data_IF_431084577266
#
_entry.id   IF_431084577266
#
_cell.length_a   1.000
_cell.length_b   1.000
_cell.length_c   1.000
_cell.angle_alpha   90.00
_cell.angle_beta   90.00
_cell.angle_gamma   90.00
#
_symmetry.space_group_name_H-M   'P 1'
#
loop_
_entity.id
_entity.type
_entity.pdbx_description
1 polymer ?
#
# COMPACT_ATOMS: atom_id res chain seq x y z
N UNK A 1 15.11 16.33 -11.07
CA UNK A 1 15.06 14.71 -11.49
C UNK A 1 13.58 14.44 -10.58
N UNK A 2 12.57 13.61 -10.85
CA UNK A 2 11.39 13.03 -10.45
C UNK A 2 11.81 12.33 -9.24
N UNK A 3 11.02 12.94 -7.79
CA UNK A 3 11.36 12.01 -6.62
C UNK A 3 10.16 11.46 -5.90
N UNK A 4 10.21 10.64 -5.16
CA UNK A 4 9.01 10.19 -4.04
C UNK A 4 9.23 11.13 -2.89
N UNK A 5 7.90 11.14 -2.40
CA UNK A 5 7.87 11.93 -0.86
C UNK A 5 7.18 10.62 0.11
N UNK A 6 7.80 10.35 0.71
CA UNK A 6 7.24 9.40 1.60
C UNK A 6 6.52 10.43 3.44
N UNK A 7 5.81 9.53 3.69
CA UNK A 7 4.76 9.72 4.89
C UNK A 7 4.19 11.17 4.41
N UNK A 8 4.03 11.78 3.26
CA UNK A 8 2.89 13.27 3.13
C UNK A 8 1.89 12.83 1.94
N UNK A 9 1.00 13.34 2.11
CA UNK A 9 -0.16 13.43 1.01
C UNK A 9 0.58 13.58 -0.08
N UNK A 10 0.01 13.04 -1.45
CA UNK A 10 0.37 13.17 -2.74
C UNK A 10 -0.69 13.84 -3.59
N UNK A 11 -0.81 14.47 -4.53
CA UNK A 11 -1.63 15.31 -4.86
C UNK A 11 -1.75 14.72 -6.64
N UNK A 12 -2.87 14.57 -6.94
CA UNK A 12 -3.04 14.70 -8.08
C UNK A 12 -3.36 15.75 -9.40
N UNK A 13 -3.56 15.88 -10.53
CA UNK A 13 -3.79 16.77 -11.21
C UNK A 13 -4.77 17.56 -11.24
N UNK A 14 -5.66 17.33 -10.27
CA UNK A 14 -6.75 18.40 -9.51
C UNK A 14 -6.66 18.81 -8.55
N UNK A 15 -5.07 18.52 -7.68
CA UNK A 15 -5.34 19.13 -6.40
C UNK A 15 -5.52 18.29 -5.73
N UNK A 16 -5.98 16.90 -5.90
CA UNK A 16 -6.85 15.87 -4.88
C UNK A 16 -6.11 15.17 -4.23
N UNK A 17 -6.39 14.40 -2.86
CA UNK A 17 -5.31 13.61 -2.33
C UNK A 17 -5.16 12.58 -2.77
N UNK A 18 -4.21 11.66 -3.53
CA UNK A 18 -4.26 10.62 -4.28
C UNK A 18 -4.77 9.52 -2.59
N UNK A 19 -5.63 8.76 -2.55
CA UNK A 19 -6.29 8.38 -2.44
C UNK A 19 -6.16 6.96 -2.49
N UNK A 20 -5.30 6.06 -2.24
CA UNK A 20 -4.59 4.52 -2.98
C UNK A 20 -3.76 3.52 -2.25
N UNK A 21 -4.42 3.42 -0.78
CA UNK A 21 -3.83 2.80 0.77
C UNK A 21 -4.36 1.08 -0.16
N UNK A 22 -3.12 0.09 0.65
CA UNK A 22 -3.52 -1.03 0.76
C UNK A 22 -3.49 -1.83 -0.59
N UNK A 23 -2.96 -0.71 -1.32
CA UNK A 23 -2.71 -1.16 -3.19
C UNK A 23 -1.68 -2.02 -4.00
N UNK A 24 -1.37 -1.87 -4.97
CA UNK A 24 -0.25 -1.94 -5.48
C UNK A 24 0.31 -1.30 -7.15
N UNK A 25 1.32 -1.80 -7.45
CA UNK A 25 1.87 -0.60 -8.63
C UNK A 25 2.31 -1.67 -9.68
N UNK A 26 1.84 -1.37 -10.89
CA UNK A 26 2.03 -2.32 -12.04
C UNK A 26 2.43 -1.54 -13.00
N UNK A 27 3.56 -1.86 -13.36
CA UNK A 27 4.23 -1.17 -14.73
C UNK A 27 3.91 -2.00 -16.32
N UNK A 28 3.66 -0.82 -17.34
CA UNK A 28 3.05 -0.92 -18.37
C UNK A 28 3.50 -0.20 -19.22
N UNK A 29 4.23 -0.18 -20.46
CA UNK A 29 4.46 0.50 -21.52
C UNK A 29 4.39 2.00 -21.16
N UNK A 30 5.92 2.00 -19.89
CA UNK A 30 6.60 3.44 -20.04
C UNK A 30 5.71 4.07 -18.54
N UNK A 31 4.35 3.72 -18.48
CA UNK A 31 3.41 3.94 -17.71
C UNK A 31 3.46 3.18 -16.08
N UNK A 32 3.06 3.66 -14.93
CA UNK A 32 3.10 3.53 -13.58
C UNK A 32 1.58 3.51 -13.16
N UNK A 33 0.67 2.15 -13.02
CA UNK A 33 -0.63 1.99 -12.51
C UNK A 33 -0.54 1.92 -10.89
N UNK A 34 -1.31 3.08 -10.62
CA UNK A 34 -1.50 2.43 -8.89
C UNK A 34 -3.00 2.39 -8.88
N UNK A 35 -2.99 1.26 -8.14
CA UNK A 35 -4.12 0.58 -7.47
C UNK A 35 -4.39 0.76 -6.20
N UNK A 36 -5.45 1.32 -5.71
CA UNK A 36 -5.65 1.04 -4.23
C UNK A 36 -6.87 1.24 -3.91
N UNK A 37 -7.24 1.44 -2.35
CA UNK A 37 -8.68 1.24 -1.72
C UNK A 37 -8.45 3.11 -1.51
N UNK A 38 -10.19 3.31 -2.36
CA UNK A 38 -11.20 4.73 -2.16
C UNK A 38 -11.69 4.72 -1.27
N UNK A 39 -11.36 5.38 -0.10
CA UNK A 39 -12.10 5.74 1.47
C UNK A 39 -12.63 7.17 1.09
N UNK A 40 -14.44 7.05 1.53
CA UNK A 40 -14.75 8.09 1.86
C UNK A 40 -14.06 8.90 3.56
N UNK A 41 -14.16 10.35 3.58
CA UNK A 41 -14.26 10.55 4.87
C UNK A 41 -15.14 10.15 5.64
N UNK A 42 -14.02 9.65 6.51
CA UNK A 42 -14.86 9.05 8.14
C UNK A 42 -15.26 7.75 7.77
N UNK A 43 -15.54 7.21 7.05
CA UNK A 43 -15.68 6.07 6.49
C UNK A 43 -14.93 5.01 6.25
N UNK A 44 -14.81 3.64 6.50
CA UNK A 44 -14.20 2.18 6.46
C UNK A 44 -14.73 1.27 5.07
N UNK A 45 -16.36 1.87 4.66
CA UNK A 45 -17.15 1.06 4.11
C UNK A 45 -16.63 1.58 2.82
N UNK A 46 -16.48 0.38 2.04
CA UNK A 46 -15.99 0.21 0.84
C UNK A 46 -16.79 1.25 -0.71
N UNK A 47 -16.19 2.16 -0.67
CA UNK A 47 -16.39 3.15 -1.81
C UNK A 47 -15.91 3.20 -3.24
N UNK A 48 -14.96 2.03 -3.64
CA UNK A 48 -14.50 1.92 -4.71
C UNK A 48 -12.99 1.74 -4.65
N UNK A 49 -12.67 0.87 -5.55
CA UNK A 49 -10.69 0.87 -5.83
C UNK A 49 -10.36 2.11 -6.83
N UNK A 50 -9.71 2.64 -6.47
CA UNK A 50 -9.09 3.80 -7.46
C UNK A 50 -8.22 3.28 -8.52
N UNK A 51 -7.61 4.12 -9.29
CA UNK A 51 -6.65 3.87 -10.25
C UNK A 51 -6.05 5.59 -10.12
N UNK A 52 -4.41 5.53 -9.88
CA UNK A 52 -3.77 6.70 -10.90
C UNK A 52 -2.82 6.39 -11.97
N UNK A 53 -2.74 7.26 -12.46
CA UNK A 53 -1.27 6.76 -13.67
C UNK A 53 -0.34 8.00 -13.51
N UNK A 54 1.22 7.33 -13.73
CA UNK A 54 2.34 8.14 -13.63
C UNK A 54 3.16 7.54 -14.47
N UNK A 55 4.20 8.55 -14.71
CA UNK A 55 5.34 8.22 -16.00
C UNK A 55 6.65 8.21 -14.79
N UNK A 56 6.57 8.85 -13.49
CA UNK A 56 7.73 9.31 -12.91
C UNK A 56 7.63 9.05 -11.16
N UNK A 57 6.57 8.72 -11.00
CA UNK A 57 6.47 8.28 -9.75
C UNK A 57 5.98 9.50 -8.77
N UNK A 58 6.30 10.21 -9.57
CA UNK A 58 5.78 11.84 -8.25
C UNK A 58 5.23 12.53 -9.03
N UNK A 59 4.05 12.44 -9.90
CA UNK A 59 3.19 13.74 -11.07
C UNK A 59 2.07 11.95 -10.51
N UNK A 60 1.06 12.13 -10.43
CA UNK A 60 0.18 11.63 -10.32
C UNK A 60 -1.64 11.96 -11.21
N UNK A 61 -1.61 11.18 -12.31
CA UNK A 61 -3.25 11.71 -13.21
C UNK A 61 -4.44 10.51 -11.93
N UNK A 62 -5.33 11.11 -11.46
CA UNK A 62 -6.13 10.29 -11.20
C UNK A 62 -7.44 10.08 -12.73
N UNK A 63 -7.87 8.50 -13.03
CA UNK A 63 -8.12 8.34 -13.81
C UNK A 63 -9.99 7.19 -13.41
N UNK A 64 -9.78 7.75 -12.28
CA UNK A 64 -11.18 7.00 -11.76
C UNK A 64 -11.16 5.63 -10.85
N UNK A 65 -12.58 5.60 -11.24
CA UNK A 65 -12.32 4.23 -10.34
C UNK A 65 -12.79 2.90 -10.87
N UNK A 66 -11.18 1.86 -10.50
CA UNK A 66 -11.36 1.06 -11.54
C UNK A 66 -12.30 0.23 -11.28
N UNK A 67 -12.76 0.01 -10.00
CA UNK A 67 -13.90 -0.70 -9.88
C UNK A 67 -14.99 -0.02 -8.70
N UNK A 68 -15.89 -0.13 -9.48
CA UNK A 68 -16.93 1.09 -8.13
C UNK A 68 -18.00 -0.06 -7.37
N UNK A 69 -18.55 0.51 -6.55
CA UNK A 69 -19.27 -0.34 -5.36
C UNK A 69 -20.27 -0.93 -5.99
N UNK A 70 -20.71 -2.04 -5.78
CA UNK A 70 -21.98 -2.74 -6.22
C UNK A 70 -23.36 -2.61 -5.31
N UNK A 71 -24.49 -2.56 -5.74
CA UNK A 71 -25.71 -2.32 -5.52
C UNK A 71 -26.43 -3.90 -4.15
N UNK A 72 -25.87 -4.60 -4.57
CA UNK A 72 -25.87 -5.96 -3.50
C UNK A 72 -24.48 -6.68 -3.60
N UNK A 73 -24.60 -7.66 -2.40
CA UNK A 73 -23.38 -8.29 -2.65
C UNK A 73 -22.13 -8.56 -1.88
N UNK A 74 -21.18 -8.86 -2.57
CA UNK A 74 -19.67 -8.72 -1.76
C UNK A 74 -19.11 -7.75 -1.83
N UNK A 75 -19.53 -6.71 -2.46
CA UNK A 75 -19.11 -5.07 -2.63
C UNK A 75 -20.46 -3.97 -2.62
N UNK A 76 -21.40 -4.68 -1.79
CA UNK A 76 -22.69 -3.86 -1.84
C UNK A 76 -22.46 -3.08 -0.30
N UNK A 77 -23.79 -2.23 -0.05
CA UNK A 77 -23.54 -1.36 1.42
C UNK A 77 -23.44 -2.52 2.35
N UNK A 78 -23.21 -1.86 3.39
CA UNK A 78 -22.13 -2.24 4.33
C UNK A 78 -20.89 -3.05 4.06
N UNK A 79 -20.09 -3.14 2.94
CA UNK A 79 -19.08 -3.94 2.53
C UNK A 79 -17.58 -3.24 3.06
N UNK A 80 -16.94 -3.73 3.28
CA UNK A 80 -15.67 -3.39 2.78
C UNK A 80 -14.66 -4.06 1.91
N UNK A 81 -13.87 -3.64 1.26
CA UNK A 81 -13.03 -4.10 0.06
C UNK A 81 -11.74 -3.30 0.35
N UNK A 82 -10.64 -4.11 0.49
CA UNK A 82 -9.25 -3.98 0.90
C UNK A 82 -8.68 -4.87 -0.26
N UNK A 83 -7.25 -4.35 0.13
CA UNK A 83 -6.09 -4.84 -0.05
C UNK A 83 -6.04 -5.36 -1.73
N UNK A 84 -6.16 -4.36 -2.64
CA UNK A 84 -6.54 -4.79 -4.14
C UNK A 84 -5.15 -4.65 -4.56
N UNK A 85 -4.92 -6.06 -5.40
CA UNK A 85 -3.93 -6.33 -6.30
C UNK A 85 -4.61 -6.72 -7.69
N UNK A 86 -3.93 -6.49 -8.54
CA UNK A 86 -3.90 -6.62 -9.88
C UNK A 86 -2.47 -7.36 -10.55
N UNK A 87 -3.16 -8.56 -11.30
CA UNK A 87 -2.49 -8.97 -11.97
C UNK A 87 -2.82 -9.13 -13.19
N UNK A 88 -1.71 -9.91 -14.30
CA UNK A 88 -1.80 -10.11 -15.99
C UNK A 88 -1.86 -12.00 -15.77
N UNK A 89 -3.30 -12.18 -16.11
CA UNK A 89 -3.28 -13.86 -16.23
C UNK A 89 -2.65 -14.14 -17.74
N UNK A 90 -2.10 -15.34 -17.58
CA UNK A 90 -1.35 -16.29 -18.74
C UNK A 90 -2.48 -15.77 -20.27
N UNK A 91 -3.36 -15.60 -19.86
CA UNK A 91 -4.23 -15.06 -21.29
C UNK A 91 -4.74 -14.00 -21.49
N UNK A 92 -3.50 -13.22 -21.14
CA UNK A 92 -3.41 -11.67 -21.26
C UNK A 92 -4.61 -11.14 -20.59
N UNK A 93 -5.98 -11.31 -19.48
CA UNK A 93 -6.32 -10.46 -18.82
C UNK A 93 -6.18 -9.83 -18.22
N UNK A 94 -6.34 -9.28 -17.34
CA UNK A 94 -5.79 -8.30 -15.91
C UNK A 94 -7.26 -9.19 -14.92
N UNK A 95 -6.70 -9.41 -13.47
CA UNK A 95 -7.79 -9.86 -12.38
C UNK A 95 -7.06 -9.32 -11.52
N UNK A 96 -8.36 -8.01 -11.07
CA UNK A 96 -7.86 -7.34 -9.75
C UNK A 96 -8.67 -8.67 -8.57
N UNK A 97 -8.02 -8.55 -7.65
CA UNK A 97 -7.61 -9.52 -6.69
C UNK A 97 -8.06 -8.46 -5.70
N UNK A 98 -8.99 -8.82 -4.57
CA UNK A 98 -9.22 -8.16 -3.39
C UNK A 98 -9.64 -8.84 -2.48
N UNK A 99 -9.99 -8.42 -0.99
CA UNK A 99 -10.31 -8.58 0.27
C UNK A 99 -11.75 -8.08 0.28
N UNK A 100 -12.61 -8.90 0.72
CA UNK A 100 -14.14 -7.96 0.95
C UNK A 100 -14.82 -8.91 2.49
N UNK A 101 -15.24 -8.55 3.22
CA UNK A 101 -15.54 -8.04 4.42
C UNK A 101 -17.33 -7.54 4.57
N UNK A 102 -18.02 -7.71 6.28
CA UNK A 102 -19.24 -7.05 6.18
C UNK A 102 -18.54 -6.11 7.90
N UNK A 103 -19.35 -5.00 7.50
CA UNK A 103 -19.07 -4.07 8.66
C UNK A 103 -19.19 -4.09 10.09
N UNK A 104 -20.29 -5.12 9.93
CA UNK A 104 -21.21 -5.75 10.98
C UNK A 104 -21.38 -6.97 11.57
N UNK A 105 -20.97 -8.21 10.43
CA UNK A 105 -20.54 -9.09 11.07
C UNK A 105 -19.22 -9.62 10.45
N UNK A 106 -18.14 -10.52 10.75
CA UNK A 106 -16.92 -11.41 10.24
C UNK A 106 -17.01 -12.05 8.87
N UNK A 107 -17.23 -11.25 8.16
CA UNK A 107 -17.63 -12.76 6.50
C UNK A 107 -16.34 -12.14 5.24
N UNK A 108 -15.22 -12.79 5.97
CA UNK A 108 -13.97 -11.29 4.90
C UNK A 108 -13.83 -13.11 3.57
N UNK A 109 -14.26 -12.68 2.83
CA UNK A 109 -13.79 -13.05 0.77
C UNK A 109 -12.73 -12.71 0.56
N UNK A 110 -12.37 -13.37 -0.38
CA UNK A 110 -11.15 -13.28 -1.49
C UNK A 110 -12.43 -12.88 -2.65
N UNK A 111 -12.35 -12.14 -3.14
CA UNK A 111 -12.71 -11.82 -4.13
C UNK A 111 -11.98 -11.54 -5.77
N UNK A 112 -12.30 -11.87 -6.76
CA UNK A 112 -11.92 -10.92 -8.09
C UNK A 112 -12.53 -10.35 -9.00
N UNK A 113 -12.25 -9.58 -9.57
CA UNK A 113 -12.87 -8.80 -10.80
C UNK A 113 -11.70 -8.57 -11.92
N UNK A 114 -12.51 -8.86 -13.54
CA UNK A 114 -11.89 -8.54 -14.70
C UNK A 114 -12.07 -7.51 -15.74
N UNK A 115 -10.66 -7.57 -16.17
CA UNK A 115 -10.43 -6.41 -17.19
C UNK A 115 -9.57 -6.91 -18.39
N UNK A 116 -9.85 -5.86 -19.75
CA UNK A 116 -9.16 -6.57 -20.93
C UNK A 116 -7.80 -5.64 -20.88
N UNK A 117 -8.18 -4.33 -20.27
CA UNK A 117 -7.03 -3.54 -20.67
C UNK A 117 -6.85 -2.82 -18.84
N UNK A 118 -5.48 -2.43 -18.52
CA UNK A 118 -5.18 -1.66 -17.22
C UNK A 118 -6.11 -0.34 -16.62
N UNK A 119 -6.56 -0.14 -18.36
CA UNK A 119 -7.75 1.44 -18.54
C UNK A 119 -8.69 1.31 -18.27
N UNK A 120 -9.02 -0.02 -18.15
CA UNK A 120 -10.11 0.11 -18.36
C UNK A 120 -11.53 -0.25 -16.76
N UNK A 121 -12.46 -0.03 -16.97
CA UNK A 121 -13.49 -0.61 -15.50
C UNK A 121 -13.11 -1.70 -15.15
N UNK A 122 -13.14 -2.28 -14.04
CA UNK A 122 -13.05 -3.78 -14.08
C UNK A 122 -14.60 -4.17 -13.63
N UNK A 123 -14.60 -5.44 -14.19
CA UNK A 123 -16.05 -6.33 -13.71
C UNK A 123 -15.68 -7.32 -13.06
N UNK A 124 -17.12 -6.78 -11.65
CA UNK A 124 -16.77 -7.85 -10.91
C UNK A 124 -17.61 -9.56 -11.31
N UNK A 125 -16.84 -10.44 -10.69
CA UNK A 125 -17.04 -11.47 -10.79
C UNK A 125 -17.78 -12.58 -9.65
N UNK A 126 -16.99 -12.29 -9.15
CA UNK A 126 -17.16 -12.72 -7.20
C UNK A 126 -16.32 -13.40 -6.72
N UNK A 127 -16.60 -14.17 -5.80
CA UNK A 127 -15.77 -15.04 -5.07
C UNK A 127 -14.64 -15.60 -5.41
N UNK A 128 -13.70 -15.68 -4.79
CA UNK A 128 -12.29 -16.64 -5.67
C UNK A 128 -12.66 -17.93 -4.84
N UNK A 129 -12.24 -18.75 -5.70
CA UNK A 129 -12.35 -20.43 -5.42
C UNK A 129 -11.31 -21.10 -5.06
N UNK A 130 -10.86 -21.84 -4.08
CA UNK A 130 -10.19 -23.57 -4.35
C UNK A 130 -11.21 -24.60 -3.80
N UNK A 131 -10.79 -25.63 -4.70
CA UNK A 131 -11.65 -26.75 -4.62
C UNK A 131 -12.72 -26.46 -4.50
N UNK A 132 -13.61 -25.92 -5.30
CA UNK A 132 -15.04 -25.32 -5.43
C UNK A 132 -15.53 -24.35 -4.33
N UNK A 133 -14.52 -24.00 -2.69
CA UNK A 133 -14.76 -23.75 -1.91
C UNK A 133 -14.43 -21.99 -2.25
N UNK A 134 -15.07 -21.25 -1.49
CA UNK A 134 -14.79 -19.62 -1.61
C UNK A 134 -13.48 -19.25 -0.23
N UNK A 135 -12.34 -19.00 -1.04
CA UNK A 135 -11.35 -18.89 -0.21
C UNK A 135 -11.61 -17.48 1.16
N UNK A 136 -11.77 -17.93 2.21
CA UNK A 136 -12.41 -17.21 3.50
C UNK A 136 -10.83 -16.42 4.15
N UNK A 137 -10.53 -15.44 3.74
CA UNK A 137 -9.38 -15.02 4.09
C UNK A 137 -9.17 -13.29 3.86
N UNK A 138 -9.00 -12.84 5.05
CA UNK A 138 -8.47 -11.58 5.27
C UNK A 138 -7.16 -10.84 4.86
N UNK A 139 -6.65 -9.49 4.40
CA UNK A 139 -5.34 -9.30 4.21
C UNK A 139 -4.80 -10.30 3.07
N UNK A 140 -4.84 -9.84 1.85
CA UNK A 140 -4.08 -10.76 0.53
C UNK A 140 -2.93 -9.72 -0.12
N UNK A 141 -1.94 -10.35 -0.50
CA UNK A 141 -1.01 -10.18 -1.85
C UNK A 141 -1.30 -10.84 -2.92
N UNK A 142 -0.40 -10.41 -3.97
CA UNK A 142 -0.64 -11.21 -5.05
C UNK A 142 1.39 -11.40 -5.03
N UNK A 143 1.72 -12.37 -6.09
CA UNK A 143 2.71 -12.45 -6.61
C UNK A 143 2.44 -13.22 -7.56
N UNK A 144 4.01 -12.77 -8.89
CA UNK A 144 4.01 -13.61 -10.39
C UNK A 144 5.17 -13.37 -10.26
N UNK A 145 5.66 -15.12 -10.75
CA UNK A 145 6.72 -15.45 -10.91
C UNK A 145 7.26 -15.33 -12.12
N UNK A 146 8.73 -15.62 -11.84
CA UNK A 146 9.82 -15.11 -13.48
C UNK A 146 9.21 -16.43 -14.61
N UNK A 147 8.42 -17.35 -14.48
CA UNK A 147 7.33 -17.62 -15.41
C UNK A 147 6.38 -17.62 -16.06
N UNK A 148 5.81 -16.46 -15.31
CA UNK A 148 4.34 -15.73 -15.49
C UNK A 148 3.46 -16.54 -14.90
N UNK A 149 3.53 -17.14 -13.74
CA UNK A 149 2.19 -17.75 -12.93
C UNK A 149 2.20 -16.92 -11.58
N UNK A 150 0.83 -16.69 -11.61
CA UNK A 150 0.15 -16.35 -10.63
C UNK A 150 -0.08 -16.81 -9.28
N UNK A 151 0.43 -15.97 -7.99
CA UNK A 151 -0.24 -16.28 -6.96
C UNK A 151 -0.82 -15.60 -5.86
N UNK A 152 -1.96 -16.23 -5.27
CA UNK A 152 -2.84 -15.32 -4.13
C UNK A 152 -1.92 -15.43 -2.99
N UNK A 153 -1.13 -14.67 -2.11
CA UNK A 153 -0.48 -15.35 -0.53
C UNK A 153 -1.90 -14.28 0.08
N UNK A 154 -2.15 -14.91 1.25
CA UNK A 154 -3.13 -14.48 2.28
C UNK A 154 -2.13 -14.51 3.55
N UNK A 155 -2.79 -13.77 4.71
CA UNK A 155 -2.29 -13.43 6.30
C UNK A 155 -2.14 -15.01 6.67
N UNK A 156 -1.03 -14.56 7.67
CA UNK A 156 -0.34 -16.65 8.10
C UNK A 156 0.50 -16.89 6.98
N UNK A 157 0.57 -16.28 5.74
CA UNK A 157 1.60 -16.59 4.56
C UNK A 157 0.93 -18.50 4.27
N UNK A 158 -0.21 -18.12 3.73
CA UNK A 158 -0.60 -19.17 2.67
C UNK A 158 -0.43 -18.96 1.30
N UNK A 159 0.08 -19.43 0.55
CA UNK A 159 0.51 -19.20 -0.67
C UNK A 159 -0.82 -20.43 -1.76
N UNK A 160 -1.33 -20.03 -2.74
CA UNK A 160 -2.33 -19.92 -3.26
C UNK A 160 -1.52 -20.18 -5.24
N UNK A 161 -1.48 -21.27 -5.97
CA UNK A 161 -1.05 -21.49 -7.26
C UNK A 161 -2.52 -20.90 -7.74
N UNK A 162 -2.48 -19.96 -8.64
CA UNK A 162 -3.87 -19.56 -9.77
C UNK A 162 -3.58 -20.10 -10.85
N UNK A 163 -5.12 -20.44 -11.36
CA UNK A 163 -5.41 -20.75 -13.05
C UNK A 163 -4.91 -19.70 -13.43
N UNK A 164 -4.19 -20.58 -15.37
CA UNK A 164 -3.34 -19.77 -16.04
C UNK A 164 -4.72 -18.48 -16.51
N UNK A 165 -5.93 -18.69 -16.09
CA UNK A 165 -6.32 -17.19 -16.93
C UNK A 165 -6.61 -16.67 -15.12
N UNK A 166 -6.14 -17.00 -13.78
CA UNK A 166 -6.37 -16.27 -12.61
C UNK A 166 -7.46 -15.69 -12.10
N UNK A 167 -8.94 -17.27 -12.27
CA UNK A 167 -9.92 -17.23 -11.83
C UNK A 167 -10.00 -17.76 -10.50
N UNK A 168 -9.88 -18.71 -10.25
CA UNK A 168 -9.31 -19.67 -9.57
C UNK A 168 -8.17 -20.51 -9.17
N UNK A 169 -7.91 -20.40 -8.02
CA UNK A 169 -6.98 -21.62 -7.13
C UNK A 169 -6.72 -22.40 -7.31
N UNK A 170 -5.77 -23.46 -8.03
CA UNK A 170 -5.14 -24.57 -8.15
C UNK A 170 -4.98 -25.53 -7.41
N UNK A 171 -3.69 -24.48 -6.67
CA UNK A 171 -3.29 -25.69 -5.80
C UNK A 171 -2.76 -24.77 -4.68
N UNK A 172 -3.38 -25.58 -2.91
CA UNK A 172 -2.12 -24.25 -2.01
C UNK A 172 -1.27 -25.03 -2.01
N UNK A 173 -0.02 -23.70 -2.29
CA UNK A 173 1.82 -24.50 -2.63
C UNK A 173 2.31 -24.69 -0.97
N UNK A 174 1.83 -24.17 -0.25
CA UNK A 174 2.27 -23.84 1.19
C UNK A 174 1.65 -22.93 1.97
N UNK A 175 1.82 -23.35 3.41
CA UNK A 175 0.59 -22.46 4.31
C UNK A 175 1.29 -22.30 5.53
N UNK A 176 1.08 -21.76 6.36
CA UNK A 176 1.20 -21.12 7.98
C UNK A 176 3.20 -20.78 7.41
N UNK A 177 3.33 -19.59 6.60
CA UNK A 177 4.90 -19.41 6.63
C UNK A 177 5.11 -18.52 7.86
N UNK A 178 4.17 -17.77 7.77
CA UNK A 178 4.33 -16.57 8.79
C UNK A 178 2.92 -16.16 10.02
N UNK A 179 3.40 -17.26 10.52
CA UNK A 179 1.74 -17.25 11.63
C UNK A 179 1.71 -16.26 12.38
N UNK A 180 0.55 -15.58 13.29
CA UNK A 180 0.53 -14.66 13.66
C UNK A 180 0.57 -13.46 12.81
N UNK A 181 0.63 -13.37 11.58
CA UNK A 181 1.39 -12.27 10.62
C UNK A 181 -0.37 -12.09 9.40
N UNK A 182 0.02 -10.45 9.23
CA UNK A 182 -0.89 -9.81 7.68
C UNK A 182 -0.57 -9.07 7.28
N UNK A 183 -0.65 -8.71 5.98
CA UNK A 183 -0.39 -7.62 4.87
C UNK A 183 0.41 -8.50 4.23
N UNK A 184 0.91 -9.69 3.90
CA UNK A 184 1.65 -10.83 3.19
C UNK A 184 2.15 -9.67 1.64
N UNK A 185 3.23 -9.28 1.22
CA UNK A 185 3.61 -9.03 0.06
C UNK A 185 5.11 -10.32 0.04
N UNK A 186 5.26 -10.13 -1.53
CA UNK A 186 6.28 -11.16 -1.83
C UNK A 186 7.06 -10.95 -3.30
N UNK A 187 8.08 -11.25 -3.66
CA UNK A 187 8.91 -10.65 -4.82
C UNK A 187 10.45 -12.17 -4.60
N UNK A 188 11.06 -12.47 -6.04
CA UNK A 188 11.39 -13.43 -6.23
C UNK A 188 12.98 -12.14 -6.53
N UNK A 189 13.94 -12.52 -6.44
CA UNK A 189 15.12 -11.39 -6.43
C UNK A 189 16.40 -11.91 -6.48
N UNK A 190 17.44 -12.43 -6.83
CA UNK A 190 18.86 -12.92 -7.13
C UNK A 190 18.75 -14.63 -6.51
N UNK A 191 17.98 -15.25 -6.86
CA UNK A 191 17.77 -16.69 -6.61
C UNK A 191 16.93 -17.16 -5.48
N UNK A 192 16.02 -16.10 -4.68
CA UNK A 192 15.91 -15.88 -2.84
C UNK A 192 14.54 -15.57 -3.58
N UNK A 193 13.19 -16.18 -2.76
CA UNK A 193 12.23 -15.60 -2.72
C UNK A 193 12.22 -15.12 -1.43
N UNK A 194 11.60 -13.31 -0.99
CA UNK A 194 11.19 -13.36 0.00
C UNK A 194 10.15 -13.05 -0.10
N UNK A 195 9.20 -13.13 1.13
CA UNK A 195 8.45 -12.70 1.76
C UNK A 195 7.98 -12.08 3.07
N UNK A 196 7.27 -10.91 2.64
CA UNK A 196 7.64 -9.95 3.71
C UNK A 196 5.95 -9.98 4.31
N UNK A 197 5.63 -9.49 5.81
CA UNK A 197 4.36 -9.76 6.66
C UNK A 197 4.80 -8.48 7.94
N UNK A 198 3.12 -8.25 8.43
CA UNK A 198 3.32 -7.33 9.41
C UNK A 198 2.72 -8.16 10.52
N UNK A 199 2.79 -8.03 11.83
CA UNK A 199 2.30 -8.21 12.44
C UNK A 199 0.79 -7.93 13.03
N UNK A 200 0.11 -8.89 13.62
CA UNK A 200 -1.58 -8.28 14.05
C UNK A 200 -1.87 -7.21 15.06
N UNK A 201 -1.50 -5.99 14.83
CA UNK A 201 -1.50 -4.90 16.17
C UNK A 201 -2.71 -4.15 15.59
N UNK A 202 -3.86 -4.23 15.06
CA UNK A 202 -4.69 -3.42 14.83
C UNK A 202 -4.18 -2.25 13.62
N UNK A 203 -4.50 -1.06 13.76
CA UNK A 203 -4.10 0.12 12.95
C UNK A 203 -3.08 0.49 13.65
N UNK A 204 -2.10 0.30 14.55
CA UNK A 204 -1.05 0.60 15.52
C UNK A 204 0.19 -0.15 14.23
N UNK A 205 1.21 0.76 13.82
CA UNK A 205 2.34 0.17 13.09
C UNK A 205 3.15 -0.62 13.81
N UNK A 206 3.90 -1.78 13.04
CA UNK A 206 4.85 -2.76 14.00
C UNK A 206 6.11 -2.87 12.91
N UNK A 207 6.97 -2.98 13.88
CA UNK A 207 8.29 -3.75 12.97
C UNK A 207 8.08 -5.17 12.12
N UNK A 208 7.68 -4.48 10.45
CA UNK A 208 7.33 -5.78 9.57
C UNK A 208 8.58 -6.98 9.48
N UNK A 209 8.31 -7.82 9.17
CA UNK A 209 9.50 -8.74 9.24
C UNK A 209 9.20 -9.35 7.99
N UNK A 210 10.39 -10.36 7.69
CA UNK A 210 10.55 -10.82 6.62
C UNK A 210 11.05 -12.58 6.74
N UNK A 211 10.98 -13.14 5.54
CA UNK A 211 10.94 -14.79 5.32
C UNK A 211 11.60 -14.98 3.92
N UNK A 212 12.51 -16.11 3.71
CA UNK A 212 13.31 -16.47 2.32
C UNK A 212 13.45 -17.51 2.42
N UNK A 213 13.39 -17.70 1.11
CA UNK A 213 13.42 -19.10 0.80
C UNK A 213 14.07 -19.55 -0.76
N UNK A 214 14.90 -20.50 -1.27
CA UNK A 214 15.29 -21.00 -2.40
C UNK A 214 14.65 -21.44 -3.66
N UNK A 215 13.26 -21.69 -2.76
CA UNK A 215 12.26 -22.47 -3.50
C UNK A 215 10.87 -22.02 -2.76
N UNK A 216 9.95 -21.64 -3.75
CA UNK A 216 8.31 -21.04 -3.07
C UNK A 216 7.66 -22.20 -2.38
N UNK A 217 7.88 -23.63 -2.43
CA UNK A 217 7.77 -23.95 -1.39
C UNK A 217 8.26 -24.78 -0.27
N UNK A 218 9.56 -23.92 -0.20
CA UNK A 218 10.27 -23.94 1.06
C UNK A 218 11.17 -24.72 1.06
N UNK A 219 12.24 -25.05 1.78
CA UNK A 219 11.85 -24.84 3.57
C UNK A 219 11.72 -22.86 3.30
N UNK A 220 10.93 -22.42 4.38
CA UNK A 220 10.90 -20.89 5.02
C UNK A 220 11.85 -20.28 5.53
N UNK A 221 12.66 -19.62 6.00
CA UNK A 221 13.27 -18.83 7.09
C UNK A 221 12.65 -17.75 7.53
N UNK A 222 13.00 -17.51 8.77
CA UNK A 222 12.30 -16.36 9.66
C UNK A 222 13.28 -15.54 9.53
N UNK A 223 13.77 -14.26 9.43
CA UNK A 223 14.60 -13.35 9.60
C UNK A 223 14.28 -12.34 10.68
N UNK A 224 13.19 -11.92 11.30
CA UNK A 224 12.94 -10.90 11.86
C UNK A 224 12.57 -9.22 10.77
N UNK A 225 12.81 -8.39 11.25
CA UNK A 225 13.05 -7.25 10.49
C UNK A 225 13.49 -6.36 9.67
N UNK A 226 12.77 -5.99 8.82
CA UNK A 226 14.01 -5.20 7.59
C UNK A 226 14.13 -3.79 7.28
N UNK A 227 13.46 -3.55 8.62
CA UNK A 227 13.74 -1.90 9.25
C UNK A 227 14.32 -2.05 10.86
N UNK A 228 15.67 -1.02 10.74
CA UNK A 228 15.68 -0.86 12.02
C UNK A 228 15.27 -0.80 13.08
N UNK A 229 14.70 -2.36 14.42
CA UNK A 229 14.29 -2.68 14.89
C UNK A 229 13.66 -0.83 15.92
N UNK A 230 12.14 -1.22 16.11
CA UNK A 230 11.68 0.26 16.48
C UNK A 230 11.34 1.05 16.09
N UNK A 231 11.18 1.11 14.43
CA UNK A 231 10.94 2.17 13.58
C UNK A 231 9.87 1.66 13.18
N UNK A 232 9.06 0.59 13.66
CA UNK A 232 7.85 0.56 12.94
C UNK A 232 7.59 0.65 11.39
N UNK A 233 8.91 -0.19 10.86
CA UNK A 233 8.98 -0.19 9.31
C UNK A 233 8.33 1.54 9.38
N UNK A 234 9.63 2.30 9.67
CA UNK A 234 9.00 3.96 9.40
C UNK A 234 7.34 4.34 9.47
N UNK A 235 7.01 3.63 10.51
CA UNK A 235 5.17 4.23 10.65
C UNK A 235 4.79 3.73 9.54
N UNK A 236 4.49 2.97 9.19
CA UNK A 236 4.30 1.96 7.81
C UNK A 236 3.80 0.48 7.92
N UNK A 237 2.69 -0.34 7.14
CA UNK A 237 2.34 -1.50 6.71
C UNK A 237 2.92 -1.90 5.41
N UNK A 238 3.09 -3.03 5.19
CA UNK A 238 3.28 -3.52 4.05
C UNK A 238 2.21 -3.50 3.12
N UNK A 239 2.35 -3.18 1.88
CA UNK A 239 1.01 -3.00 0.91
C UNK A 239 1.53 -3.83 -0.09
N UNK A 240 2.60 -4.08 -0.92
CA UNK A 240 3.16 -4.71 -1.93
C UNK A 240 5.10 -4.46 -2.35
N UNK A 241 5.27 -5.15 -2.81
CA UNK A 241 6.67 -5.10 -3.18
C UNK A 241 7.00 -5.13 -5.00
N UNK A 242 7.11 -4.44 -5.74
CA UNK A 242 7.72 -4.15 -7.51
C UNK A 242 9.15 -4.31 -7.43
N UNK A 243 9.56 -4.59 -8.79
CA UNK A 243 10.47 -4.49 -9.17
C UNK A 243 10.98 -3.31 -10.24
N UNK A 244 11.18 -2.47 -9.76
CA UNK A 244 11.44 -1.02 -10.79
C UNK A 244 12.71 -1.01 -11.54
N UNK A 245 13.24 -0.54 -12.57
CA UNK A 245 14.73 -0.24 -13.53
C UNK A 245 15.37 0.90 -13.01
N UNK A 246 15.96 1.29 -12.51
CA UNK A 246 16.91 2.57 -12.61
C UNK A 246 18.35 2.78 -12.46
N UNK A 247 18.80 3.90 -12.56
CA UNK A 247 20.02 4.01 -12.92
C UNK A 247 21.10 3.24 -12.65
N UNK A 248 21.13 2.35 -11.35
CA UNK A 248 21.81 1.60 -10.57
C UNK A 248 21.60 -0.05 -10.78
N UNK A 249 20.39 -0.23 -11.43
CA UNK A 249 20.14 -1.53 -12.38
C UNK A 249 18.50 -1.72 -11.30
N UNK A 250 17.97 -3.26 -11.58
CA UNK A 250 16.77 -3.42 -10.79
C UNK A 250 16.60 -3.60 -9.58
N UNK A 251 15.79 -2.94 -9.11
CA UNK A 251 15.65 -2.66 -7.21
C UNK A 251 14.18 -3.50 -7.33
N UNK A 252 14.05 -4.07 -5.95
CA UNK A 252 13.16 -4.21 -5.36
C UNK A 252 12.50 -2.92 -4.22
N UNK A 253 11.45 -2.15 -4.67
CA UNK A 253 10.53 -1.29 -4.32
C UNK A 253 9.93 -1.33 -3.30
N UNK A 254 9.82 -1.46 -1.83
CA UNK A 254 8.94 -1.50 -0.77
C UNK A 254 7.64 -0.28 -1.18
N UNK A 255 6.69 -0.77 -0.93
CA UNK A 255 5.32 -0.24 -0.76
C UNK A 255 4.86 -0.10 0.92
N UNK A 256 5.02 0.55 1.37
CA UNK A 256 4.31 0.60 2.60
C UNK A 256 3.21 1.82 2.78
N UNK A 257 2.25 1.60 3.55
CA UNK A 257 1.13 2.40 3.86
C UNK A 257 1.56 2.97 5.30
N UNK A 258 1.28 4.26 5.36
CA UNK A 258 0.99 4.90 6.87
C UNK A 258 -0.74 5.64 7.10
N UNK A 259 -1.10 4.20 7.74
CA UNK A 259 -2.68 4.50 7.52
C UNK A 259 -3.19 5.75 8.97
N UNK A 260 -4.22 5.83 8.44
CA UNK A 260 -4.93 7.53 9.15
C UNK A 260 -6.07 6.94 9.65
N UNK A 261 -6.28 5.84 10.25
CA UNK A 261 -7.74 5.25 11.14
C UNK A 261 -7.92 6.49 12.32
N UNK A 262 -8.93 7.08 11.98
CA UNK A 262 -10.40 6.80 10.88
C UNK A 262 -10.51 7.39 9.61
N UNK A 263 -9.81 8.46 9.49
CA UNK A 263 -9.51 9.18 8.54
C UNK A 263 -8.87 8.45 6.88
N UNK A 264 -8.74 7.41 7.00
CA UNK A 264 -8.57 6.51 5.70
C UNK A 264 -8.10 7.36 4.54
N UNK A 265 -8.94 8.07 4.03
CA UNK A 265 -8.95 8.79 2.59
C UNK A 265 -7.68 10.03 3.04
N UNK A 266 -7.27 9.99 4.04
CA UNK A 266 -5.52 10.95 4.28
C UNK A 266 -4.57 10.07 4.57
N UNK A 267 -5.01 8.29 4.61
CA UNK A 267 -3.49 7.63 4.39
C UNK A 267 -2.20 7.76 3.06
N UNK A 268 -1.10 7.99 4.11
CA UNK A 268 -0.02 8.37 3.58
C UNK A 268 1.14 7.34 2.95
N UNK A 269 1.77 7.72 1.89
CA UNK A 269 2.78 6.45 1.24
C UNK A 269 4.12 6.46 1.97
N UNK A 270 4.44 5.56 1.83
CA UNK A 270 5.98 4.68 1.98
C UNK A 270 6.91 4.20 1.43
N UNK A 271 7.35 4.46 0.52
CA UNK A 271 8.05 3.93 -0.76
C UNK A 271 9.51 4.19 -0.64
N UNK A 272 10.09 3.60 -0.26
CA UNK A 272 12.01 2.81 -0.31
C UNK A 272 12.16 1.81 -0.81
N UNK A 273 13.83 2.33 -1.51
CA UNK A 273 14.06 0.98 -1.97
C UNK A 273 14.87 -0.50 -1.13
N UNK A 274 14.55 -1.59 -1.22
CA UNK A 274 15.23 -2.55 -0.42
C UNK A 274 16.54 -3.07 -0.53
N UNK A 275 17.57 -3.03 0.04
CA UNK A 275 18.39 -3.90 0.23
C UNK A 275 18.64 -4.69 0.01
N UNK A 276 19.23 -5.69 -0.72
CA UNK A 276 19.37 -7.40 -1.15
C UNK A 276 20.34 -7.89 -0.54
N UNK A 277 21.35 -8.43 -0.27
CA UNK A 277 22.57 -9.59 -0.32
C UNK A 277 22.15 -10.52 0.24
N UNK A 278 22.54 -11.10 -0.61
CA UNK A 278 21.63 -12.51 -0.21
C UNK A 278 20.74 -12.83 0.12
N UNK A 279 20.01 -13.65 0.87
CA UNK A 279 18.60 -13.65 1.58
C UNK A 279 18.92 -12.76 3.07
N UNK A 280 19.68 -11.35 2.80
CA UNK A 280 19.97 -10.72 3.84
C UNK A 280 18.92 -9.35 3.40
N UNK A 281 17.93 -8.82 3.71
CA UNK A 281 16.94 -7.69 3.26
C UNK A 281 16.84 -6.25 4.17
N UNK A 282 16.84 -5.41 4.12
CA UNK A 282 16.79 -4.16 4.61
C UNK A 282 16.39 -2.53 4.07
N UNK A 283 15.95 -1.92 4.53
CA UNK A 283 15.72 -0.41 4.82
C UNK A 283 16.36 0.17 5.86
N UNK A 284 17.58 0.61 5.47
CA UNK A 284 18.52 0.84 6.65
C UNK A 284 18.37 2.30 7.39
N UNK A 285 17.57 3.02 6.20
CA UNK A 285 17.37 4.51 6.24
C UNK A 285 15.94 5.06 5.91
N UNK A 286 15.16 5.90 6.58
CA UNK A 286 13.82 6.71 6.55
C UNK A 286 14.80 7.85 5.41
N UNK A 287 13.93 8.19 4.12
CA UNK A 287 13.98 9.39 3.23
C UNK A 287 12.69 9.95 3.16
N UNK A 288 12.94 10.83 3.84
CA UNK A 288 11.29 11.64 3.51
C UNK A 288 11.32 12.23 2.08
N UNK A 289 12.43 12.03 1.38
CA UNK A 289 12.03 12.66 0.28
C UNK A 289 13.96 12.05 -0.89
N UNK A 290 13.45 10.88 -2.02
CA UNK A 290 14.58 10.59 -2.78
C UNK A 290 13.74 10.88 -4.36
N UNK A 291 15.18 10.91 -4.91
CA UNK A 291 15.28 10.22 -6.70
C UNK A 291 14.97 8.85 -6.42
N UNK A 292 14.37 8.50 -7.42
CA UNK A 292 14.16 6.96 -7.52
C UNK A 292 15.02 6.26 -8.18
N UNK A 293 15.24 7.10 -9.33
CA UNK A 293 16.02 6.95 -10.41
C UNK A 293 17.39 6.59 -9.78
N UNK A 294 17.98 7.88 -9.52
CA UNK A 294 19.47 7.82 -9.22
C UNK A 294 19.43 6.90 -7.81
N UNK A 295 18.15 6.74 -6.57
CA UNK A 295 18.68 5.95 -5.38
C UNK A 295 19.36 6.86 -4.83
N UNK A 296 19.43 8.14 -4.58
CA UNK A 296 19.80 9.19 -3.89
C UNK A 296 18.52 9.83 -3.01
N UNK A 297 19.07 10.01 -1.88
CA UNK A 297 18.22 11.10 -0.49
C UNK A 297 18.53 12.44 -0.72
N UNK A 298 17.33 13.05 -1.40
CA UNK A 298 17.31 14.57 -1.53
C UNK A 298 17.47 15.26 -0.21
N UNK A 299 18.41 16.34 -0.46
CA UNK A 299 17.83 16.94 0.95
C UNK A 299 16.97 17.74 1.11
N UNK A 300 16.20 18.32 2.31
CA UNK A 300 15.15 18.96 2.41
C UNK A 300 15.19 19.93 3.56
N UNK A 301 15.01 21.49 3.18
CA UNK A 301 15.83 22.46 4.07
C UNK A 301 13.87 23.02 4.17
N UNK A 302 14.17 22.75 6.18
CA UNK A 302 13.42 22.85 6.78
C UNK A 302 13.63 24.81 7.87
N UNK A 303 12.89 25.58 7.35
CA UNK A 303 12.14 26.90 8.51
C UNK A 303 11.96 26.29 9.45
N UNK A 304 12.74 26.15 10.36
CA UNK A 304 12.02 25.42 11.95
C UNK A 304 11.17 26.94 12.50
N UNK A 305 9.91 26.56 12.80
CA UNK A 305 8.59 26.79 13.70
C UNK A 305 8.80 25.96 14.69
N UNK A 306 8.89 25.90 15.58
CA UNK A 306 8.91 25.32 16.70
C UNK A 306 7.02 25.59 17.51
N UNK A 307 6.02 24.25 17.41
CA UNK A 307 4.71 24.75 18.18
C UNK A 307 4.26 23.42 18.70
N UNK A 308 3.62 23.66 19.96
CA UNK A 308 3.02 22.65 20.76
C UNK A 308 1.85 23.07 20.86
N UNK A 309 0.83 22.33 20.35
CA UNK A 309 -1.17 22.44 21.18
C UNK A 309 -1.38 21.71 21.91
N UNK A 310 -1.89 22.07 22.96
CA UNK A 310 -2.02 21.14 24.23
C UNK A 310 -3.63 20.83 24.04
N UNK A 311 -4.45 21.78 23.62
CA UNK A 311 -6.02 21.37 23.19
C UNK A 311 -6.39 21.27 22.47
N UNK A 312 -8.12 20.55 22.02
CA UNK A 312 -8.71 20.35 20.87
C UNK A 312 -8.71 21.84 19.59
N UNK A 313 -8.48 22.99 20.27
CA UNK A 313 -8.79 23.84 19.55
C UNK A 313 -7.73 24.70 19.56
N UNK A 314 -6.76 24.21 19.71
CA UNK A 314 -5.09 25.07 19.32
C UNK A 314 -4.88 24.67 17.65
N UNK A 315 -4.47 25.88 17.59
CA UNK A 315 -4.34 26.13 15.80
C UNK A 315 -3.06 26.98 15.86
N UNK A 316 -2.32 26.99 15.12
CA UNK A 316 -1.15 27.38 14.22
C UNK A 316 -1.89 27.96 12.86
N UNK A 317 -1.59 29.31 12.45
CA UNK A 317 -1.70 29.76 11.11
C UNK A 317 0.06 30.11 10.65
N UNK A 318 0.23 29.77 9.43
CA UNK A 318 1.65 29.90 8.76
C UNK A 318 1.47 30.33 7.23
N UNK A 319 1.78 31.35 7.51
CA UNK A 319 1.88 32.22 5.67
C UNK A 319 3.15 31.73 5.18
N UNK A 320 3.22 31.31 3.72
CA UNK A 320 4.39 31.05 3.17
C UNK A 320 4.14 31.73 1.41
N UNK A 321 4.89 31.65 0.94
CA UNK A 321 5.29 31.89 -0.64
C UNK A 321 5.83 30.44 -1.37
N UNK A 322 5.28 29.67 -2.54
CA UNK A 322 5.67 28.99 -2.95
C UNK A 322 4.88 27.62 -3.82
N UNK A 323 5.49 27.02 -4.01
CA UNK A 323 4.53 26.04 -4.87
C UNK A 323 4.29 24.77 -3.81
N UNK A 324 4.65 24.16 -2.84
CA UNK A 324 4.29 23.27 -1.67
C UNK A 324 4.82 23.84 -0.16
N UNK A 325 4.37 23.58 0.54
CA UNK A 325 4.92 23.52 1.89
C UNK A 325 5.17 22.05 2.80
N UNK A 326 6.01 21.20 3.69
CA UNK A 326 6.19 20.50 3.85
C UNK A 326 6.15 20.84 5.50
N UNK A 327 5.03 20.30 6.23
CA UNK A 327 5.20 20.16 7.80
C UNK A 327 5.25 18.83 8.23
N UNK A 328 6.98 18.79 9.69
CA UNK A 328 7.69 18.25 9.95
C UNK A 328 6.67 18.31 11.64
N UNK A 329 5.86 16.69 12.36
CA UNK A 329 6.00 16.95 13.65
C UNK A 329 6.19 15.75 14.04
N UNK A 330 6.52 15.80 15.53
CA UNK A 330 7.04 14.54 16.62
C UNK A 330 5.53 13.80 16.43
N UNK A 331 5.13 12.60 16.64
CA UNK A 331 4.62 11.46 17.06
C UNK A 331 4.64 11.30 18.70
N UNK A 332 3.74 10.21 19.46
CA UNK A 332 4.15 10.12 20.94
C UNK A 332 2.76 9.46 21.00
N UNK A 333 2.82 8.46 22.05
CA UNK A 333 1.31 8.26 22.82
C UNK A 333 0.58 8.85 23.22
N UNK A 334 0.95 10.36 23.30
CA UNK A 334 0.18 11.67 23.94
C UNK A 334 -0.18 12.13 22.33
N UNK A 335 0.13 11.70 21.24
CA UNK A 335 -0.51 12.60 20.10
C UNK A 335 -1.92 12.35 19.70
N UNK A 336 -2.30 12.78 18.83
CA UNK A 336 -3.56 12.99 18.14
C UNK A 336 -3.06 13.73 16.91
N UNK A 337 -4.65 13.96 16.62
CA UNK A 337 -5.21 14.37 14.83
C UNK A 337 -4.59 15.72 14.66
N UNK A 338 -4.17 16.43 13.86
CA UNK A 338 -4.12 17.49 13.38
C UNK A 338 -4.69 17.73 12.24
N UNK A 339 -6.19 18.73 11.89
CA UNK A 339 -6.02 19.43 10.79
C UNK A 339 -5.69 20.35 10.01
N UNK A 340 -5.01 20.09 9.20
CA UNK A 340 -4.12 21.01 8.26
C UNK A 340 -5.05 21.70 7.20
N UNK A 341 -5.56 22.59 7.19
CA UNK A 341 -6.54 23.77 5.63
C UNK A 341 -5.23 24.52 5.44
N UNK A 342 -4.96 24.36 3.89
CA UNK A 342 -4.06 24.85 2.81
C UNK A 342 -5.59 25.89 2.18
N UNK A 343 -5.00 27.36 2.58
CA UNK A 343 -5.74 28.12 1.91
C UNK A 343 -5.28 28.88 1.04
N UNK A 344 -5.66 29.63 -0.07
CA UNK A 344 -5.03 30.79 -1.23
C UNK A 344 -4.89 32.16 -0.18
N UNK A 345 -4.47 32.85 -1.14
CA UNK A 345 -4.44 34.47 -0.79
C UNK A 345 -5.78 34.78 -0.66
N UNK A 346 -6.86 34.65 -1.24
CA UNK A 346 -8.23 35.12 -1.12
C UNK A 346 -9.40 34.36 -0.11
N UNK A 347 -8.38 33.64 0.85
CA UNK A 347 -9.25 32.59 1.66
C UNK A 347 -9.85 31.10 1.25
N UNK A 348 -10.01 31.23 0.06
CA UNK A 348 -10.37 29.79 -0.54
C UNK A 348 -9.68 28.42 -0.28
N UNK A 349 -9.84 27.40 0.77
CA UNK A 349 -9.59 26.15 0.85
C UNK A 349 -8.97 24.84 -0.55
N UNK A 350 -7.73 25.29 -0.29
CA UNK A 350 -7.36 24.25 -1.54
C UNK A 350 -7.11 22.75 -0.65
N UNK A 351 -7.01 22.18 -0.20
CA UNK A 351 -6.58 21.13 0.88
C UNK A 351 -6.94 21.46 2.22
N UNK A 352 -7.50 20.03 2.68
CA UNK A 352 -7.80 19.83 4.06
C UNK A 352 -7.79 18.29 4.03
N UNK A 353 -6.80 18.21 5.09
CA UNK A 353 -6.08 16.56 5.50
C UNK A 353 -6.13 16.56 6.87
N UNK A 354 -6.26 15.13 7.64
CA UNK A 354 -6.19 14.69 8.83
C UNK A 354 -4.38 14.09 8.83
N UNK A 355 -3.95 14.53 9.86
CA UNK A 355 -2.71 13.78 10.15
C UNK A 355 -2.03 13.36 11.22
N UNK A 356 -2.03 12.20 11.89
CA UNK A 356 -1.88 11.48 12.87
C UNK A 356 -0.82 11.64 13.52
N UNK A 357 -0.50 12.21 14.54
CA UNK A 357 0.66 12.78 15.46
C UNK A 357 0.68 11.60 16.47
N UNK A 358 0.03 10.00 16.44
CA UNK A 358 -0.13 9.27 17.51
C UNK A 358 1.22 8.12 17.46
N UNK A 359 1.68 7.72 17.84
CA UNK A 359 2.66 6.51 17.84
C UNK A 359 2.92 5.99 19.16
N UNK A 360 2.72 4.44 19.40
CA UNK A 360 3.18 3.94 20.44
C UNK A 360 4.58 3.74 21.02
N UNK A 361 5.06 4.88 20.15
CA UNK A 361 6.63 5.45 20.55
C UNK A 361 7.05 6.87 20.45
N UNK A 362 7.66 7.81 20.87
CA UNK A 362 8.08 9.56 20.25
C UNK A 362 9.17 8.68 19.71
N UNK A 363 8.75 9.22 18.42
CA UNK A 363 10.04 9.77 17.20
C UNK A 363 9.99 10.56 16.84
#
# INVERSE_FOLDING_TARGET
>A
MPSIFNGVPWYDQHQQVVNASGGCLIQENGNYYLFGEYHQPDSITFAGFSRYVSTDLEHWKDTGLALSPQPSGLLGPHRIGDRVKVIQAKTGQYIMLMHTDDERTFDPVVAYATADHLTDTFEFQGPLRYENQTIRMWHIGSFTDDDGTNYLLTHEGDIYRLAADGKTAEAKVISNIAPGTEAPAMFHFNDHYFFLASQKTSWDHNDNIYFTADRLNGPWTPHGPFCPSGTLTYNSQTAFVTLITTAKGTVPLYLGDRHTYPYLNNSTHVWLPLTVNGTELSIPHYWPRWDWYEQDAQPMTFNSLAWTGQTSDASVTLSFYGTNITITGQTSPQGGFAKMTLRDKVGHIRSQVHTDFYSILTE
#
